data_IF_907012721314
#
_entry.id   IF_907012721314
#
_cell.length_a   1.000
_cell.length_b   1.000
_cell.length_c   1.000
_cell.angle_alpha   90.00
_cell.angle_beta   90.00
_cell.angle_gamma   90.00
#
_symmetry.space_group_name_H-M   'P 1'
#
loop_
_entity.id
_entity.type
_entity.pdbx_description
1 polymer ?
#
# COMPACT_ATOMS: atom_id res chain seq x y z
N UNK A 1 -5.57 -2.09 18.87
CA UNK A 1 -5.70 -0.70 18.94
C UNK A 1 -6.24 -0.85 17.46
N UNK A 2 -5.34 -1.28 16.39
CA UNK A 2 -5.82 -1.17 14.73
C UNK A 2 -7.11 -1.42 14.60
N UNK A 3 -7.43 -2.83 14.78
CA UNK A 3 -8.82 -3.34 14.39
C UNK A 3 -9.98 -2.84 14.60
N UNK A 4 -10.09 -1.57 15.89
CA UNK A 4 -11.04 -1.03 16.02
C UNK A 4 -11.27 0.53 14.77
N UNK A 5 -10.35 0.98 14.64
CA UNK A 5 -10.22 2.18 14.04
C UNK A 5 -10.16 1.74 12.37
N UNK A 6 -9.45 1.04 12.50
CA UNK A 6 -10.38 0.29 10.69
C UNK A 6 -11.58 0.02 10.56
N UNK A 7 -12.31 -0.71 11.73
CA UNK A 7 -13.70 -0.83 11.76
C UNK A 7 -14.69 0.38 11.56
N UNK A 8 -14.12 1.23 12.47
CA UNK A 8 -14.54 2.67 12.05
C UNK A 8 -14.61 3.67 10.88
N UNK A 9 -13.49 3.52 10.57
CA UNK A 9 -13.04 4.20 9.23
C UNK A 9 -14.08 3.75 7.90
N UNK A 10 -13.99 2.12 8.30
CA UNK A 10 -14.94 1.42 6.59
C UNK A 10 -16.07 1.19 7.31
N UNK A 11 -16.87 1.61 8.23
CA UNK A 11 -18.48 1.22 8.79
C UNK A 11 -19.11 0.08 8.82
N UNK A 12 -17.97 -0.85 8.81
CA UNK A 12 -18.58 -2.42 8.56
C UNK A 12 -17.12 -3.32 9.70
N UNK A 13 -17.88 -4.42 9.87
CA UNK A 13 -16.78 -5.62 10.91
C UNK A 13 -15.76 -5.89 9.79
N UNK A 14 -14.64 -5.70 9.68
CA UNK A 14 -13.31 -5.58 8.96
C UNK A 14 -12.96 -6.85 9.71
N UNK A 15 -12.40 -7.66 9.34
CA UNK A 15 -11.33 -9.13 9.62
C UNK A 15 -10.00 -8.83 9.07
N UNK A 16 -9.25 -7.61 9.50
CA UNK A 16 -7.79 -7.55 9.10
C UNK A 16 -7.00 -8.68 8.66
N UNK A 17 -6.85 -9.14 7.72
CA UNK A 17 -5.52 -9.96 7.81
C UNK A 17 -4.47 -9.53 7.36
N UNK A 18 -3.14 -9.63 8.53
CA UNK A 18 -2.43 -8.82 8.19
C UNK A 18 -1.50 -9.96 8.00
N UNK A 19 -0.67 -9.27 6.85
CA UNK A 19 0.66 -10.40 6.55
C UNK A 19 1.94 -9.68 6.76
N UNK A 20 3.07 -10.34 7.03
CA UNK A 20 4.17 -9.58 6.79
C UNK A 20 4.66 -9.75 5.31
N UNK A 21 5.23 -8.78 4.58
CA UNK A 21 5.95 -9.07 3.47
C UNK A 21 6.99 -7.93 3.30
N UNK A 22 8.37 -8.82 3.55
CA UNK A 22 9.66 -8.52 3.86
C UNK A 22 9.53 -7.84 2.13
N UNK A 23 9.46 -7.93 0.81
CA UNK A 23 9.19 -7.61 -0.09
C UNK A 23 9.31 -6.16 -0.79
N UNK A 24 8.11 -5.58 0.48
CA UNK A 24 7.81 -3.93 0.23
C UNK A 24 8.76 -3.14 0.81
N UNK A 25 9.71 -3.76 1.81
CA UNK A 25 10.94 -3.04 2.05
C UNK A 25 10.47 -1.58 3.04
N UNK A 26 9.19 -1.45 3.18
CA UNK A 26 8.39 -0.71 4.21
C UNK A 26 6.95 -0.10 3.93
N UNK A 27 6.24 0.27 4.62
CA UNK A 27 4.84 1.15 4.50
C UNK A 27 4.08 0.01 4.73
N UNK A 28 2.65 0.13 4.00
CA UNK A 28 1.47 -0.53 4.28
C UNK A 28 1.05 -0.80 2.68
N UNK A 29 0.17 -2.56 2.39
CA UNK A 29 -0.79 -2.79 1.69
C UNK A 29 -1.64 -2.80 2.06
N UNK A 30 -2.90 -1.81 1.39
CA UNK A 30 -4.47 -2.90 2.20
C UNK A 30 -5.16 -2.99 0.86
N UNK A 31 -5.84 -4.28 0.97
CA UNK A 31 -6.87 -4.99 0.05
C UNK A 31 -7.92 -4.55 0.44
N UNK A 32 -9.00 -4.06 -0.10
CA UNK A 32 -10.60 -4.36 0.22
C UNK A 32 -11.62 -5.02 -0.87
N UNK A 33 -12.06 -5.16 -1.26
CA UNK A 33 -12.74 -6.37 -2.48
C UNK A 33 -11.59 -6.59 -3.50
N UNK A 34 -11.83 -5.79 -4.34
CA UNK A 34 -11.03 -5.29 -5.89
C UNK A 34 -9.90 -4.10 -5.48
N UNK A 35 -10.08 -3.33 -4.94
CA UNK A 35 -9.48 -2.36 -4.58
C UNK A 35 -7.86 -2.73 -4.43
N UNK A 36 -7.11 -2.62 -4.23
CA UNK A 36 -5.58 -2.49 -3.95
C UNK A 36 -4.67 -0.92 -3.91
N UNK A 37 -4.93 -0.84 -2.32
CA UNK A 37 -3.84 0.39 -2.34
C UNK A 37 -2.56 0.48 -1.57
N UNK A 38 -1.55 0.27 -2.82
CA UNK A 38 -0.36 -0.08 -2.39
C UNK A 38 0.93 1.17 -2.19
N UNK A 39 0.95 1.99 -0.78
CA UNK A 39 1.69 2.48 -0.07
C UNK A 39 3.00 2.07 0.13
N UNK A 40 3.45 0.97 -0.35
CA UNK A 40 4.62 0.56 -0.03
C UNK A 40 5.58 1.49 -0.62
N UNK A 41 7.17 1.21 -0.03
CA UNK A 41 8.08 2.18 -0.29
C UNK A 41 8.77 1.66 -1.48
N UNK A 42 8.81 0.25 -1.76
CA UNK A 42 8.99 -0.20 -3.16
C UNK A 42 8.45 0.73 -4.48
N UNK A 43 6.88 0.36 -3.96
CA UNK A 43 6.53 1.47 -5.36
C UNK A 43 6.45 2.89 -5.34
N UNK A 44 6.55 3.24 -4.39
CA UNK A 44 7.26 4.75 -4.54
C UNK A 44 8.64 5.04 -4.73
N UNK A 45 9.34 3.87 -5.24
CA UNK A 45 10.86 3.99 -5.45
C UNK A 45 10.74 3.66 -7.23
N UNK A 46 10.05 2.42 -7.20
CA UNK A 46 9.99 2.36 -8.81
C UNK A 46 9.05 3.67 -9.46
N UNK A 47 8.07 4.17 -8.62
CA UNK A 47 7.73 5.12 -9.92
C UNK A 47 8.48 6.32 -10.18
N UNK A 48 9.70 6.40 -8.91
CA UNK A 48 10.31 7.75 -9.05
C UNK A 48 11.03 7.50 -10.02
N UNK A 49 11.83 6.12 -10.62
CA UNK A 49 12.53 5.58 -11.04
C UNK A 49 12.69 5.72 -12.08
N UNK A 50 10.54 5.32 -12.75
CA UNK A 50 10.47 5.50 -13.75
C UNK A 50 9.92 6.74 -14.06
N UNK A 51 9.91 8.10 -13.80
CA UNK A 51 9.62 9.59 -13.86
C UNK A 51 11.52 9.84 -14.42
N UNK A 52 12.09 9.29 -13.34
CA UNK A 52 13.82 9.72 -13.89
C UNK A 52 13.93 9.11 -15.07
N UNK A 53 13.58 7.74 -15.71
CA UNK A 53 13.88 7.44 -17.13
C UNK A 53 13.10 8.12 -17.92
N UNK A 54 12.12 8.27 -18.04
CA UNK A 54 11.51 9.40 -18.93
C UNK A 54 11.63 10.47 -19.27
N UNK A 55 12.39 11.03 -17.73
CA UNK A 55 12.82 12.29 -18.45
C UNK A 55 14.10 12.54 -19.21
N UNK A 56 15.38 11.47 -18.68
CA UNK A 56 16.25 10.76 -19.66
C UNK A 56 15.76 11.11 -21.04
N UNK A 57 14.92 10.56 -21.62
CA UNK A 57 14.66 10.53 -23.06
C UNK A 57 13.63 11.37 -23.74
N UNK A 58 14.38 12.69 -22.89
CA UNK A 58 13.66 14.12 -23.82
C UNK A 58 14.88 14.89 -23.52
#
# INVERSE_FOLDING_TARGET
ALARQLSRLLGKRVVPHISLNPAILGGVIVKVGDTVMDGSVRRRLATLRQRMLATVTR
#
